data_IF_781974195119
#
_entry.id   IF_781974195119
#
_cell.length_a   1.000
_cell.length_b   1.000
_cell.length_c   1.000
_cell.angle_alpha   90.00
_cell.angle_beta   90.00
_cell.angle_gamma   90.00
#
_symmetry.space_group_name_H-M   'P 1'
#
loop_
_entity.id
_entity.type
_entity.pdbx_description
1 polymer ?
#
# COMPACT_ATOMS: atom_id res chain seq x y z
N UNK A 1 7.30 3.98 16.86
CA UNK A 1 7.68 5.17 16.58
C UNK A 1 9.27 4.97 16.05
N UNK A 2 9.87 5.52 14.90
CA UNK A 2 11.45 5.66 14.41
C UNK A 2 11.77 6.86 14.47
N UNK A 3 12.82 6.81 15.08
CA UNK A 3 13.38 8.50 15.58
C UNK A 3 14.85 8.27 15.39
N UNK A 4 15.17 9.48 14.75
CA UNK A 4 16.72 9.94 15.32
C UNK A 4 17.70 9.38 15.87
N UNK A 5 18.98 8.82 16.28
CA UNK A 5 20.22 9.06 17.09
C UNK A 5 20.37 10.73 16.52
N UNK A 6 20.64 11.46 17.42
CA UNK A 6 21.27 12.97 16.89
C UNK A 6 22.29 13.15 17.66
N UNK A 7 22.96 12.23 18.87
CA UNK A 7 24.02 12.47 19.19
C UNK A 7 24.68 11.05 20.31
N UNK A 8 26.16 10.81 20.55
CA UNK A 8 26.90 9.92 20.93
C UNK A 8 27.45 10.61 22.35
N UNK A 9 27.19 10.57 23.33
CA UNK A 9 28.41 10.42 24.27
C UNK A 9 29.16 9.24 24.72
N UNK A 10 30.20 8.85 24.04
CA UNK A 10 31.22 8.13 24.87
C UNK A 10 31.67 8.10 26.14
N UNK A 11 32.21 8.99 27.00
CA UNK A 11 31.97 9.15 28.07
C UNK A 11 31.40 8.66 29.17
N UNK A 12 29.57 9.16 28.69
CA UNK A 12 28.92 8.55 29.69
C UNK A 12 27.89 7.02 28.89
N UNK A 13 28.64 6.64 27.81
CA UNK A 13 28.15 5.23 26.94
C UNK A 13 26.77 5.93 27.16
N UNK A 14 25.98 6.95 26.46
CA UNK A 14 24.80 7.38 26.31
C UNK A 14 24.54 7.87 25.09
N UNK A 15 23.30 7.53 24.39
CA UNK A 15 22.65 7.78 22.75
C UNK A 15 21.58 8.79 23.38
N UNK A 16 21.65 9.90 22.61
CA UNK A 16 20.90 11.17 22.31
C UNK A 16 20.03 11.12 21.27
N UNK A 17 18.56 10.73 21.83
CA UNK A 17 17.42 10.27 20.65
C UNK A 17 16.72 11.87 20.39
N UNK A 18 16.05 11.98 19.20
CA UNK A 18 14.98 12.95 18.64
C UNK A 18 14.12 12.97 19.16
N UNK A 19 13.61 12.64 20.34
CA UNK A 19 12.52 12.22 21.36
C UNK A 19 12.34 12.39 22.87
N UNK A 20 11.47 12.38 23.41
CA UNK A 20 11.67 12.35 25.07
C UNK A 20 11.92 10.75 25.43
N UNK A 21 12.40 10.71 26.07
CA UNK A 21 12.46 8.85 26.60
C UNK A 21 12.65 8.89 28.13
N UNK A 22 11.76 7.80 28.24
CA UNK A 22 11.89 7.86 29.95
C UNK A 22 12.08 6.24 30.33
N UNK A 23 12.69 6.46 31.51
CA UNK A 23 12.74 4.33 31.97
C UNK A 23 11.39 3.78 32.07
N UNK A 24 11.94 3.00 31.24
CA UNK A 24 10.51 1.66 30.97
C UNK A 24 10.45 1.32 29.73
N UNK A 25 10.66 2.76 28.80
CA UNK A 25 10.13 2.88 27.42
C UNK A 25 11.71 0.96 26.68
N UNK A 26 10.63 0.68 25.69
CA UNK A 26 11.76 -0.27 25.01
C UNK A 26 12.47 -0.05 23.76
N UNK A 27 13.61 0.33 23.84
CA UNK A 27 14.31 0.56 22.52
C UNK A 27 15.02 -0.46 21.74
N UNK A 28 14.74 -0.56 20.16
CA UNK A 28 15.62 -1.30 19.25
C UNK A 28 15.97 -0.20 18.51
N UNK A 29 17.63 -0.69 17.95
CA UNK A 29 18.05 0.26 16.81
C UNK A 29 18.07 -0.75 15.48
N UNK A 30 17.22 0.01 14.63
CA UNK A 30 17.21 -0.25 13.07
C UNK A 30 17.80 0.49 12.54
N UNK A 31 18.54 -0.39 11.11
CA UNK A 31 18.74 -0.03 9.79
C UNK A 31 17.99 0.47 9.09
N UNK A 32 18.08 1.06 8.33
CA UNK A 32 17.10 1.32 6.89
C UNK A 32 17.55 0.64 5.60
N UNK A 33 16.98 -0.21 4.98
CA UNK A 33 17.07 -1.07 3.88
C UNK A 33 16.02 -1.05 2.86
N UNK A 34 16.94 -0.70 1.97
CA UNK A 34 16.44 -0.56 0.44
C UNK A 34 15.53 -1.57 -0.18
N UNK A 35 15.81 -3.13 -0.14
CA UNK A 35 14.93 -3.78 -0.04
C UNK A 35 13.72 -4.41 0.28
N UNK A 36 13.65 -4.30 1.74
CA UNK A 36 13.09 -4.21 2.51
C UNK A 36 11.56 -3.25 2.49
N UNK A 37 12.47 -2.00 2.34
CA UNK A 37 11.40 -0.35 1.99
C UNK A 37 10.64 -0.72 0.95
N UNK A 38 11.28 -1.42 -0.62
CA UNK A 38 10.29 -1.42 -1.68
C UNK A 38 9.38 -2.79 -1.65
N UNK A 39 9.66 -4.18 -0.79
CA UNK A 39 8.94 -5.06 -0.71
C UNK A 39 7.85 -4.51 0.25
N UNK A 40 8.04 -3.93 1.24
CA UNK A 40 6.68 -2.84 2.20
C UNK A 40 5.95 -2.46 1.23
N UNK A 41 6.86 -1.26 0.34
CA UNK A 41 5.39 -0.62 -0.59
C UNK A 41 4.75 -1.05 -1.36
N UNK A 42 5.10 -2.54 -1.98
CA UNK A 42 4.52 -3.40 -3.03
C UNK A 42 3.79 -4.27 -1.99
N UNK A 43 4.22 -4.54 -0.67
CA UNK A 43 3.01 -5.30 -0.01
C UNK A 43 1.97 -4.62 0.46
N UNK A 44 2.15 -3.10 0.85
CA UNK A 44 1.00 -2.49 1.10
C UNK A 44 0.06 -1.78 -0.39
N UNK A 45 0.36 -1.41 -1.46
CA UNK A 45 -0.20 -1.32 -2.80
C UNK A 45 -1.01 -2.53 -2.88
N UNK A 46 -0.65 -3.43 -2.86
CA UNK A 46 -1.06 -4.62 -3.31
C UNK A 46 -2.52 -5.32 -1.94
N UNK A 47 -2.59 -4.79 -1.05
CA UNK A 47 -3.35 -4.81 -0.07
C UNK A 47 -4.63 -3.92 -0.17
N UNK A 48 -4.12 -2.84 -1.04
CA UNK A 48 -5.08 -1.64 -0.80
C UNK A 48 -5.70 -1.75 -2.23
N UNK A 49 -5.41 -2.78 -3.28
CA UNK A 49 -5.97 -3.46 -4.24
C UNK A 49 -6.71 -4.61 -4.70
N UNK A 50 -6.48 -5.50 -3.49
CA UNK A 50 -6.93 -6.62 -2.45
C UNK A 50 -8.44 -6.30 -2.12
N UNK A 51 -8.47 -4.86 -1.06
CA UNK A 51 -9.42 -4.26 -0.75
C UNK A 51 -10.48 -3.58 -1.61
N UNK A 52 -10.13 -3.41 -2.93
CA UNK A 52 -10.65 -2.40 -3.49
C UNK A 52 -11.54 -3.21 -4.77
N UNK A 53 -10.85 -4.75 -4.89
CA UNK A 53 -11.35 -5.83 -5.57
C UNK A 53 -13.17 -6.10 -5.24
N UNK A 54 -13.80 -6.40 -6.09
CA UNK A 54 -14.53 -7.51 -5.75
C UNK A 54 -14.51 -8.53 -5.11
N UNK A 55 -15.39 -8.54 -3.84
CA UNK A 55 -15.03 -9.86 -3.71
C UNK A 55 -16.09 -10.77 -4.16
N UNK A 56 -15.10 -11.65 -4.85
CA UNK A 56 -15.57 -12.84 -5.70
C UNK A 56 -16.50 -13.66 -4.64
N UNK A 57 -17.67 -13.77 -5.58
CA UNK A 57 -18.88 -14.45 -5.31
C UNK A 57 -18.43 -16.36 -5.06
N UNK A 58 -18.62 -16.73 -3.46
CA UNK A 58 -18.02 -17.99 -2.97
C UNK A 58 -18.73 -18.46 -4.01
N UNK A 59 -18.04 -19.73 -4.65
CA UNK A 59 -18.80 -20.54 -5.44
C UNK A 59 -19.72 -21.47 -4.95
N UNK A 60 -20.71 -21.40 -5.63
CA UNK A 60 -21.87 -21.67 -5.15
C UNK A 60 -21.65 -23.89 -4.58
N UNK A 61 -22.18 -23.96 -3.57
CA UNK A 61 -22.11 -25.40 -3.78
C UNK A 61 -22.64 -26.21 -5.02
N UNK A 62 -21.74 -27.11 -5.49
CA UNK A 62 -22.01 -27.84 -6.38
C UNK A 62 -23.07 -28.96 -5.83
N UNK A 63 -24.54 -28.40 -6.58
CA UNK A 63 -25.58 -29.35 -6.41
C UNK A 63 -25.40 -30.80 -6.97
N UNK A 64 -25.01 -31.85 -6.43
CA UNK A 64 -24.40 -32.91 -7.89
C UNK A 64 -26.17 -33.50 -8.46
N UNK A 65 -26.16 -32.63 -9.52
CA UNK A 65 -27.26 -33.28 -10.51
C UNK A 65 -26.96 -34.11 -11.13
N UNK A 66 -27.09 -35.60 -10.33
CA UNK A 66 -26.91 -37.31 -11.84
C UNK A 66 -28.10 -37.13 -12.67
N UNK A 67 -27.85 -36.69 -13.85
CA UNK A 67 -28.57 -37.38 -14.95
C UNK A 67 -29.36 -36.62 -15.63
N UNK A 68 -29.22 -36.17 -17.26
CA UNK A 68 -29.34 -36.86 -18.21
C UNK A 68 -28.91 -36.14 -19.50
N UNK A 69 -28.51 -36.84 -20.46
CA UNK A 69 -28.25 -36.40 -21.67
C UNK A 69 -29.33 -35.63 -22.52
N UNK A 70 -28.42 -35.15 -23.28
CA UNK A 70 -29.41 -34.82 -24.62
C UNK A 70 -29.34 -33.36 -25.46
N UNK A 71 -28.21 -33.31 -26.67
CA UNK A 71 -28.73 -32.23 -27.39
C UNK A 71 -27.91 -30.57 -27.42
N UNK A 72 -27.13 -30.69 -28.89
CA UNK A 72 -26.27 -30.00 -28.84
C UNK A 72 -27.09 -28.88 -29.66
N UNK A 73 -26.81 -27.49 -29.00
CA UNK A 73 -27.15 -26.26 -29.75
C UNK A 73 -26.53 -25.27 -29.92
N UNK A 74 -26.33 -24.89 -31.07
CA UNK A 74 -24.94 -23.45 -31.10
C UNK A 74 -25.74 -22.36 -30.67
N UNK A 75 -25.34 -21.84 -29.69
CA UNK A 75 -26.02 -20.61 -29.77
C UNK A 75 -24.61 -19.76 -29.35
N UNK A 76 -24.69 -18.55 -30.12
CA UNK A 76 -23.43 -17.84 -29.98
C UNK A 76 -23.78 -16.79 -28.74
N UNK A 77 -22.53 -17.44 -27.74
CA UNK A 77 -22.40 -16.44 -26.11
C UNK A 77 -22.42 -14.98 -26.56
N UNK A 78 -23.68 -14.17 -26.65
CA UNK A 78 -23.32 -12.40 -26.19
C UNK A 78 -22.69 -12.66 -24.62
N UNK A 79 -21.34 -12.04 -24.86
CA UNK A 79 -20.54 -12.25 -23.46
C UNK A 79 -21.45 -11.17 -22.67
N UNK A 80 -22.14 -11.00 -21.72
CA UNK A 80 -23.04 -10.54 -21.15
C UNK A 80 -21.66 -10.33 -20.05
N UNK A 81 -21.34 -8.56 -20.31
CA UNK A 81 -20.25 -8.32 -19.15
C UNK A 81 -21.09 -8.36 -17.70
N UNK A 82 -20.55 -8.97 -17.06
CA UNK A 82 -20.93 -9.15 -15.09
C UNK A 82 -20.99 -8.05 -15.24
N UNK A 83 -21.43 -6.96 -14.20
CA UNK A 83 -21.60 -5.99 -13.66
C UNK A 83 -20.29 -6.10 -12.75
N UNK A 84 -19.27 -5.39 -12.43
CA UNK A 84 -18.32 -5.36 -11.88
C UNK A 84 -18.50 -4.20 -10.83
N UNK A 85 -19.52 -4.95 -9.74
CA UNK A 85 -19.59 -4.25 -8.99
C UNK A 85 -18.39 -3.70 -7.79
N UNK A 86 -16.94 -3.88 -8.31
CA UNK A 86 -15.71 -3.12 -7.59
C UNK A 86 -15.65 -1.51 -7.62
N UNK A 87 -14.69 -1.05 -6.53
CA UNK A 87 -14.42 -0.05 -6.22
C UNK A 87 -13.57 0.57 -7.44
N UNK A 88 -13.71 1.82 -8.26
CA UNK A 88 -12.82 1.83 -9.20
C UNK A 88 -11.73 3.24 -8.95
N UNK A 89 -10.52 3.02 -8.62
CA UNK A 89 -9.41 3.70 -8.53
C UNK A 89 -10.25 5.02 -9.62
N UNK A 90 -9.82 6.17 -8.83
CA UNK A 90 -9.83 7.63 -9.38
C UNK A 90 -8.74 8.29 -10.00
N UNK A 91 -7.95 8.18 -9.08
CA UNK A 91 -6.72 8.66 -8.81
C UNK A 91 -6.17 8.82 -7.33
N UNK A 92 -5.12 9.04 -7.20
CA UNK A 92 -4.02 8.77 -6.03
C UNK A 92 -3.56 10.14 -5.34
N UNK A 93 -3.11 10.05 -4.42
CA UNK A 93 -2.13 11.27 -3.58
C UNK A 93 -1.22 10.31 -2.97
N UNK A 94 0.46 10.52 -2.96
CA UNK A 94 1.60 10.29 -2.13
C UNK A 94 1.79 11.09 -1.88
N UNK A 95 2.15 10.84 -0.70
CA UNK A 95 3.28 11.89 0.39
C UNK A 95 4.16 11.08 0.98
N UNK A 96 5.46 11.63 0.59
CA UNK A 96 6.67 10.53 1.12
C UNK A 96 7.28 11.31 2.07
N UNK A 97 8.02 11.38 2.97
CA UNK A 97 8.93 11.77 3.82
C UNK A 97 10.22 12.06 2.88
N UNK A 98 10.53 13.41 3.01
CA UNK A 98 12.07 13.61 2.65
C UNK A 98 13.48 12.73 2.66
N UNK A 99 13.47 12.52 3.91
CA UNK A 99 14.66 11.53 4.46
C UNK A 99 14.10 9.87 3.86
N UNK A 100 13.00 9.51 3.49
CA UNK A 100 12.91 8.28 2.88
C UNK A 100 13.32 8.17 1.42
N UNK A 101 12.99 9.03 0.86
CA UNK A 101 12.51 9.34 -0.94
C UNK A 101 14.31 9.25 -1.37
N UNK A 102 13.36 9.08 -2.48
CA UNK A 102 14.63 9.38 -3.56
C UNK A 102 16.10 8.17 -3.92
N UNK A 103 17.24 8.58 -3.44
CA UNK A 103 18.04 7.34 -3.22
C UNK A 103 17.74 6.47 -1.95
N UNK A 104 17.04 6.45 -1.68
CA UNK A 104 16.70 5.02 -0.54
C UNK A 104 16.01 4.30 -1.37
N UNK A 105 15.43 4.32 -2.38
CA UNK A 105 14.50 3.19 -3.08
C UNK A 105 15.73 3.30 -4.38
N UNK A 106 16.21 3.22 -4.18
CA UNK A 106 17.30 2.76 -5.39
C UNK A 106 17.57 3.89 -6.93
N UNK A 107 16.93 5.01 -6.71
CA UNK A 107 16.99 6.34 -7.81
C UNK A 107 15.82 6.89 -7.53
N UNK A 108 16.02 7.93 -8.46
CA UNK A 108 15.36 9.16 -9.06
C UNK A 108 13.78 8.12 -9.30
N UNK A 109 12.49 8.70 -8.71
CA UNK A 109 11.18 8.70 -8.68
C UNK A 109 10.55 6.72 -8.87
N UNK A 110 12.01 6.15 -8.51
CA UNK A 110 11.55 4.60 -8.20
C UNK A 110 10.21 4.30 -7.05
N UNK A 111 10.57 5.17 -5.84
CA UNK A 111 9.03 4.77 -5.04
C UNK A 111 7.84 4.78 -5.52
N UNK A 112 7.64 6.05 -6.30
CA UNK A 112 6.67 6.52 -7.27
C UNK A 112 5.82 5.49 -8.64
N UNK A 113 7.19 5.37 -8.90
CA UNK A 113 6.91 4.26 -10.20
C UNK A 113 6.30 2.57 -9.75
N UNK A 114 6.75 2.33 -8.15
CA UNK A 114 6.10 1.19 -7.59
C UNK A 114 4.77 1.63 -7.34
N UNK A 115 4.25 2.70 -6.96
CA UNK A 115 2.93 3.03 -6.78
C UNK A 115 2.51 3.10 -7.95
N UNK A 116 3.01 3.71 -8.55
CA UNK A 116 2.08 3.82 -10.61
C UNK A 116 1.68 2.49 -11.02
N UNK A 117 3.26 1.32 -10.77
CA UNK A 117 2.53 0.30 -11.55
C UNK A 117 1.74 -1.09 -10.72
N UNK A 118 1.58 -0.20 -9.02
CA UNK A 118 0.68 -1.25 -8.52
C UNK A 118 -0.73 -0.79 -8.66
N UNK A 119 -0.82 0.82 -8.75
CA UNK A 119 -2.27 1.24 -8.95
C UNK A 119 -3.01 1.53 -10.30
N UNK A 120 -2.15 0.66 -11.47
CA UNK A 120 -2.70 1.08 -12.77
C UNK A 120 -1.97 2.49 -13.56
N UNK A 121 -3.12 2.42 -14.68
CA UNK A 121 -2.97 3.94 -14.95
C UNK A 121 -4.10 4.78 -14.59
N UNK A 122 -3.90 5.30 -14.04
CA UNK A 122 -4.64 6.14 -12.28
C UNK A 122 -3.75 7.91 -12.26
N UNK A 123 -4.45 8.76 -12.13
CA UNK A 123 -3.53 10.20 -12.24
C UNK A 123 -3.10 10.27 -10.67
N UNK A 124 -1.88 10.01 -10.72
CA UNK A 124 -0.88 9.99 -9.47
C UNK A 124 -0.65 11.47 -9.46
N UNK A 125 -0.20 12.16 -8.45
CA UNK A 125 0.43 13.01 -7.84
C UNK A 125 0.97 12.96 -6.28
N UNK A 126 1.68 13.68 -5.67
CA UNK A 126 2.36 14.05 -4.71
C UNK A 126 3.55 14.62 -4.56
N UNK A 127 4.02 15.03 -3.67
CA UNK A 127 5.22 15.59 -3.31
C UNK A 127 5.97 15.32 -2.03
N UNK A 128 7.37 15.44 -1.64
CA UNK A 128 8.18 15.19 -1.00
C UNK A 128 7.58 16.19 0.91
N UNK A 129 7.53 15.56 1.71
CA UNK A 129 7.03 16.39 3.01
C UNK A 129 8.55 16.52 4.15
N UNK A 130 8.55 17.11 4.81
CA UNK A 130 9.55 16.71 6.31
C UNK A 130 8.85 15.68 6.86
N UNK A 131 7.66 14.95 6.99
CA UNK A 131 7.08 14.18 7.68
C UNK A 131 5.53 13.97 7.14
N UNK A 132 4.79 12.87 7.47
CA UNK A 132 3.31 12.69 7.35
C UNK A 132 2.40 12.51 8.15
N UNK A 133 0.97 13.27 8.04
CA UNK A 133 0.53 13.48 8.96
C UNK A 133 -0.84 11.88 8.34
N UNK A 134 -0.96 10.93 9.42
CA UNK A 134 -1.52 9.92 9.13
C UNK A 134 -2.80 9.58 10.46
N UNK A 135 -3.81 9.49 10.46
CA UNK A 135 -5.03 9.66 11.45
C UNK A 135 -4.64 10.54 12.55
N UNK A 136 -3.85 10.79 13.25
CA UNK A 136 -3.83 11.93 14.70
C UNK A 136 -2.50 12.06 14.70
N UNK A 137 -1.18 11.12 14.05
CA UNK A 137 0.23 11.26 14.34
C UNK A 137 0.77 11.73 12.85
N UNK A 138 1.64 12.36 13.70
CA UNK A 138 3.28 12.55 12.94
C UNK A 138 4.19 11.84 12.69
N UNK A 139 4.19 11.42 11.42
CA UNK A 139 5.26 10.30 11.33
C UNK A 139 6.30 11.28 10.51
N UNK A 140 7.45 9.99 10.48
CA UNK A 140 9.22 10.35 9.58
C UNK A 140 9.31 9.20 8.82
N UNK A 141 9.74 9.41 8.02
CA UNK A 141 10.32 8.11 6.93
C UNK A 141 9.50 7.40 6.92
N UNK A 142 8.24 7.81 6.22
CA UNK A 142 6.74 6.95 6.42
C UNK A 142 6.89 7.72 4.41
N UNK A 143 5.65 6.93 4.21
CA UNK A 143 4.53 7.17 3.24
C UNK A 143 3.05 7.23 2.90
N UNK A 144 2.48 8.21 3.07
CA UNK A 144 1.24 8.34 2.78
C UNK A 144 0.17 8.36 1.70
N UNK A 145 -0.44 7.23 1.37
CA UNK A 145 -0.66 6.85 -0.16
C UNK A 145 -2.09 7.11 0.28
N UNK A 146 -2.90 8.02 -0.32
CA UNK A 146 -4.29 8.40 -0.44
C UNK A 146 -4.97 7.70 -1.77
N UNK A 147 -5.81 7.06 -1.76
CA UNK A 147 -6.62 6.78 -3.00
C UNK A 147 -7.91 6.74 -2.75
N UNK A 148 -8.88 7.95 -4.13
CA UNK A 148 -9.60 7.90 -4.51
C UNK A 148 -10.17 7.04 -4.97
N UNK A 149 -11.53 6.83 -4.87
CA UNK A 149 -12.16 5.35 -5.37
C UNK A 149 -13.92 5.68 -5.57
N UNK A 150 -14.19 5.67 -6.66
CA UNK A 150 -15.53 5.81 -7.14
C UNK A 150 -16.59 4.54 -6.75
N UNK A 151 -17.46 4.50 -6.09
CA UNK A 151 -18.61 3.60 -5.87
C UNK A 151 -19.32 3.53 -7.29
N UNK A 152 -19.29 2.61 -8.03
CA UNK A 152 -20.29 2.27 -8.80
C UNK A 152 -21.40 1.80 -8.38
N UNK A 153 -22.30 3.20 -8.38
CA UNK A 153 -23.82 3.34 -8.16
C UNK A 153 -24.64 2.10 -8.41
N UNK A 154 -24.93 0.92 -8.07
CA UNK A 154 -25.92 0.06 -8.08
C UNK A 154 -27.00 0.56 -9.21
#
# INVERSE_FOLDING_TARGET
>A
RVRHIVGLDGSRRGVALADHVEAGMHLAFCQRNVAAARADLMRICAEIREELSPEEPEPAPLMSSSGAEGAAAHGAAAGHAVPQTGRRICGAIYVSCSGRGGPHFGGPSAELQIVRHALGDVPLTGFFAGGEIAHHHLYGYTGVLTVFVDSAKP
#
